data_IF_018667830877
#
_entry.id   IF_018667830877
#
_cell.length_a   1.000
_cell.length_b   1.000
_cell.length_c   1.000
_cell.angle_alpha   90.00
_cell.angle_beta   90.00
_cell.angle_gamma   90.00
#
_symmetry.space_group_name_H-M   'P 1'
#
loop_
_entity.id
_entity.type
_entity.pdbx_description
1 polymer ?
#
# COMPACT_ATOMS: atom_id res chain seq x y z
N UNK A 1 -2.37 -0.06 14.66
CA UNK A 1 -3.42 -1.04 13.84
C UNK A 1 -5.08 -1.33 13.86
N UNK A 2 -5.51 -1.36 14.14
CA UNK A 2 -6.57 -1.85 14.44
C UNK A 2 -7.41 -0.33 14.45
N UNK A 3 -7.00 0.32 15.10
CA UNK A 3 -7.48 1.78 14.79
C UNK A 3 -7.62 2.24 13.77
N UNK A 4 -6.34 2.08 13.37
CA UNK A 4 -6.40 2.83 11.93
C UNK A 4 -6.78 1.57 10.85
N UNK A 5 -7.06 0.87 10.96
CA UNK A 5 -8.03 0.06 10.02
C UNK A 5 -9.71 0.63 9.94
N UNK A 6 -9.80 0.67 11.24
CA UNK A 6 -11.27 0.93 10.97
C UNK A 6 -11.23 2.97 11.30
N UNK A 7 -10.00 3.33 11.17
CA UNK A 7 -10.40 4.84 10.47
C UNK A 7 -10.57 4.34 8.68
N UNK A 8 -9.52 3.79 8.00
CA UNK A 8 -9.19 3.52 6.68
C UNK A 8 -10.77 3.18 6.73
N UNK A 9 -11.41 2.11 7.00
CA UNK A 9 -12.80 1.45 6.67
C UNK A 9 -13.86 2.76 6.61
N UNK A 10 -13.97 3.50 7.43
CA UNK A 10 -14.73 4.83 7.88
C UNK A 10 -14.57 5.64 6.58
N UNK A 11 -12.91 6.13 6.16
CA UNK A 11 -13.12 6.83 4.92
C UNK A 11 -13.46 6.05 3.81
N UNK A 12 -13.24 5.04 3.68
CA UNK A 12 -13.70 3.99 2.42
C UNK A 12 -15.56 4.11 2.49
N UNK A 13 -16.51 3.94 3.61
CA UNK A 13 -17.50 4.37 3.45
C UNK A 13 -18.18 5.61 3.21
N UNK A 14 -17.52 6.64 3.79
CA UNK A 14 -17.95 7.93 3.29
C UNK A 14 -18.06 8.52 1.79
N UNK A 15 -17.37 7.89 1.16
CA UNK A 15 -17.71 8.16 -0.69
C UNK A 15 -17.30 9.44 -1.16
N UNK A 16 -16.28 9.84 -0.10
CA UNK A 16 -15.64 11.34 -0.33
C UNK A 16 -14.69 11.43 -1.39
N UNK A 17 -14.66 12.13 -2.39
CA UNK A 17 -13.67 11.98 -3.82
C UNK A 17 -12.77 12.93 -3.16
N UNK A 18 -11.70 12.33 -3.17
CA UNK A 18 -10.06 12.55 -2.52
C UNK A 18 -10.20 12.27 -1.17
N UNK A 19 -11.39 11.17 -0.65
CA UNK A 19 -11.35 10.76 0.49
C UNK A 19 -9.66 10.51 1.16
N UNK A 20 -9.31 10.92 3.09
CA UNK A 20 -8.22 10.63 3.14
C UNK A 20 -7.86 9.45 2.80
N UNK A 21 -6.64 9.24 2.80
CA UNK A 21 -5.30 8.12 3.25
C UNK A 21 -4.87 7.96 4.15
N UNK A 22 -5.42 8.76 5.25
CA UNK A 22 -5.01 8.77 6.77
C UNK A 22 -4.96 7.48 7.78
N UNK A 23 -6.12 6.49 7.37
CA UNK A 23 -5.57 5.32 7.68
C UNK A 23 -4.94 4.63 7.36
N UNK A 24 -4.76 4.15 6.12
CA UNK A 24 -3.39 3.67 5.02
C UNK A 24 -2.18 3.94 5.98
N UNK A 25 -1.84 5.21 5.73
CA UNK A 25 -0.91 6.28 6.43
C UNK A 25 -0.81 5.59 8.24
N UNK A 26 -1.93 5.83 9.00
CA UNK A 26 -1.45 5.28 10.35
C UNK A 26 -1.36 3.34 9.81
N UNK A 27 -1.86 2.98 9.11
CA UNK A 27 -1.36 1.30 9.35
C UNK A 27 -0.28 1.15 9.48
N UNK A 28 0.37 1.04 8.31
CA UNK A 28 1.56 1.27 7.60
C UNK A 28 2.69 1.91 9.05
N UNK A 29 2.23 3.15 9.31
CA UNK A 29 3.43 3.67 10.34
C UNK A 29 3.51 2.95 11.72
N UNK A 30 2.10 2.54 12.40
CA UNK A 30 2.01 1.91 13.38
C UNK A 30 2.61 0.78 13.03
N UNK A 31 3.09 -0.32 12.01
CA UNK A 31 3.79 -1.32 11.61
C UNK A 31 5.07 -0.98 11.89
N UNK A 32 5.73 0.22 11.14
CA UNK A 32 6.99 0.69 11.66
C UNK A 32 7.40 0.28 12.96
N UNK A 33 6.56 1.42 13.64
CA UNK A 33 6.76 1.75 15.17
C UNK A 33 6.49 0.63 15.76
N UNK A 34 6.17 -0.55 15.87
CA UNK A 34 6.12 -1.70 16.09
C UNK A 34 7.44 -2.42 16.30
N UNK A 35 8.31 -1.83 15.02
CA UNK A 35 9.66 -2.54 14.77
C UNK A 35 10.66 -1.89 16.11
N UNK A 36 10.19 -1.21 16.56
CA UNK A 36 10.64 -0.11 17.73
C UNK A 36 12.04 -0.10 17.34
N UNK A 37 12.67 0.01 15.42
CA UNK A 37 13.77 1.12 15.27
C UNK A 37 13.37 2.20 14.54
N UNK A 38 13.43 3.39 15.17
CA UNK A 38 13.45 4.95 14.88
C UNK A 38 14.15 5.40 13.70
N UNK A 39 14.97 4.55 13.05
CA UNK A 39 15.63 4.77 11.38
C UNK A 39 14.63 4.21 10.25
N UNK A 40 13.54 2.99 11.21
CA UNK A 40 12.60 3.10 9.52
C UNK A 40 11.12 3.92 9.79
N UNK A 41 11.08 3.74 11.41
CA UNK A 41 9.46 5.17 11.48
C UNK A 41 9.82 6.27 10.46
N UNK A 42 11.32 6.84 10.58
CA UNK A 42 11.25 8.75 10.06
C UNK A 42 11.59 7.94 8.51
N UNK A 43 11.89 6.57 8.18
CA UNK A 43 11.83 6.62 6.72
C UNK A 43 11.00 6.65 6.36
N UNK A 44 9.86 6.01 7.12
CA UNK A 44 8.38 5.73 6.27
C UNK A 44 7.90 7.08 6.37
N UNK A 45 7.87 7.95 6.93
CA UNK A 45 7.05 9.36 7.40
C UNK A 45 7.81 10.29 6.16
N UNK A 46 9.05 10.16 6.34
CA UNK A 46 9.79 10.68 4.85
C UNK A 46 9.18 10.48 2.95
N UNK A 47 9.17 9.05 3.11
CA UNK A 47 8.70 8.62 2.03
C UNK A 47 7.04 8.79 2.01
N UNK A 48 6.53 8.89 2.62
CA UNK A 48 4.88 9.13 2.79
C UNK A 48 5.30 10.86 2.30
N UNK A 49 5.45 11.31 3.14
CA UNK A 49 5.39 12.85 2.77
C UNK A 49 6.12 13.42 1.31
N UNK A 50 7.49 12.59 0.90
CA UNK A 50 7.66 12.80 -0.66
C UNK A 50 6.19 12.08 -1.80
N UNK A 51 5.36 11.62 -1.23
CA UNK A 51 4.31 10.43 -2.15
C UNK A 51 3.63 11.54 -1.88
N UNK A 52 2.82 12.39 -1.04
CA UNK A 52 2.05 13.32 -0.98
C UNK A 52 1.96 14.21 -1.73
N UNK A 53 3.58 14.82 -1.91
CA UNK A 53 3.99 16.03 -2.55
C UNK A 53 4.66 15.76 -4.05
N UNK A 54 4.21 14.11 -4.18
CA UNK A 54 4.86 13.92 -5.61
C UNK A 54 3.61 14.62 -6.75
N UNK A 55 4.18 15.36 -7.64
CA UNK A 55 2.72 15.76 -8.91
C UNK A 55 2.37 14.76 -9.79
N UNK A 56 3.13 13.45 -10.00
CA UNK A 56 2.80 12.16 -10.40
C UNK A 56 1.98 11.64 -9.83
N UNK A 57 2.33 11.26 -8.83
CA UNK A 57 1.33 10.81 -7.71
C UNK A 57 -0.05 11.15 -7.42
N UNK A 58 -0.25 12.58 -7.24
CA UNK A 58 -1.67 13.54 -7.17
C UNK A 58 -2.35 13.23 -8.45
N UNK A 59 -1.44 13.17 -9.80
CA UNK A 59 -2.35 13.44 -11.20
C UNK A 59 -2.91 11.45 -11.08
N UNK A 60 -2.00 10.95 -10.98
CA UNK A 60 -2.11 9.23 -10.80
C UNK A 60 -3.57 9.00 -10.17
N UNK A 61 -3.60 9.85 -8.85
CA UNK A 61 -4.90 9.24 -8.12
C UNK A 61 -5.98 10.07 -8.10
N UNK A 62 -5.70 11.50 -8.96
CA UNK A 62 -7.13 11.82 -9.37
C UNK A 62 -7.60 10.95 -10.66
N UNK A 63 -7.17 10.02 -11.45
CA UNK A 63 -7.85 9.10 -11.93
C UNK A 63 -8.94 8.16 -11.65
N UNK A 64 -8.17 7.76 -10.03
CA UNK A 64 -8.22 6.66 -9.31
C UNK A 64 -9.87 6.69 -8.73
N UNK A 65 -10.79 7.66 -9.46
CA UNK A 65 -11.99 7.84 -8.64
C UNK A 65 -12.87 6.29 -8.56
N UNK A 66 -12.48 5.86 -8.73
CA UNK A 66 -13.08 4.12 -8.83
C UNK A 66 -12.83 3.46 -7.65
N UNK A 67 -13.38 3.78 -6.18
CA UNK A 67 -13.37 3.16 -5.03
C UNK A 67 -12.91 1.71 -4.86
N UNK A 68 -13.28 0.32 -6.02
CA UNK A 68 -13.03 -0.66 -6.05
C UNK A 68 -12.04 -0.97 -5.18
N UNK A 69 -10.40 -0.11 -5.91
CA UNK A 69 -9.01 -1.05 -5.69
C UNK A 69 -8.88 -0.50 -4.34
N UNK A 70 -9.23 0.47 -3.51
CA UNK A 70 -9.45 0.58 -2.11
C UNK A 70 -9.88 -0.68 -1.69
N UNK A 71 -10.95 -1.03 -1.66
CA UNK A 71 -11.76 -2.32 -0.96
C UNK A 71 -10.44 -3.41 -1.20
N UNK A 72 -10.59 -3.59 -2.21
CA UNK A 72 -9.36 -4.84 -2.14
C UNK A 72 -8.15 -4.35 -1.49
N UNK A 73 -7.24 -3.58 -1.26
CA UNK A 73 -6.33 -3.25 -0.63
C UNK A 73 -6.59 -3.23 1.22
N UNK A 74 -7.88 -2.75 1.46
CA UNK A 74 -8.27 -3.12 2.79
C UNK A 74 -8.47 -4.36 3.12
N UNK A 75 -8.68 -5.56 2.04
CA UNK A 75 -8.38 -6.76 2.29
C UNK A 75 -7.29 -7.33 2.29
N UNK A 76 -6.53 -6.94 1.87
CA UNK A 76 -4.53 -7.03 2.07
C UNK A 76 -4.54 -6.53 3.26
N UNK A 77 -4.79 -4.97 3.74
CA UNK A 77 -4.26 -4.99 5.48
C UNK A 77 -5.18 -5.97 6.32
N UNK A 78 -6.18 -6.01 6.01
CA UNK A 78 -6.87 -7.11 6.74
C UNK A 78 -5.84 -8.51 7.01
N UNK A 79 -5.35 -9.12 5.77
CA UNK A 79 -4.47 -10.66 5.67
C UNK A 79 -3.37 -9.82 6.36
N UNK A 80 -2.47 -8.87 6.28
CA UNK A 80 -1.58 -8.66 7.16
C UNK A 80 -1.67 -8.52 7.97
N UNK A 81 -2.47 -7.50 8.75
CA UNK A 81 -2.61 -7.65 10.49
C UNK A 81 -3.33 -8.92 11.09
N UNK A 82 -3.46 -10.32 10.20
CA UNK A 82 -4.13 -11.20 10.93
C UNK A 82 -2.97 -12.30 10.92
N UNK A 83 -1.81 -12.22 10.03
CA UNK A 83 -0.64 -12.62 10.08
C UNK A 83 0.09 -12.16 11.55
N UNK A 84 0.44 -10.54 11.53
CA UNK A 84 1.05 -10.12 12.58
C UNK A 84 0.24 -10.65 14.08
N UNK A 85 -1.17 -10.28 14.07
CA UNK A 85 -1.88 -10.96 15.38
C UNK A 85 -1.39 -12.22 15.52
N UNK A 86 -1.10 -13.29 14.69
CA UNK A 86 -0.81 -14.71 14.53
C UNK A 86 1.22 -15.02 15.30
N UNK A 87 1.80 -13.55 15.04
CA UNK A 87 3.48 -13.24 15.65
C UNK A 87 3.76 -14.54 14.19
N UNK A 88 3.02 -14.47 12.85
CA UNK A 88 3.40 -15.43 12.01
C UNK A 88 4.67 -14.25 10.95
N UNK A 89 5.79 -13.92 11.28
CA UNK A 89 6.67 -13.35 10.56
C UNK A 89 6.43 -13.67 8.94
N UNK A 90 6.79 -14.77 8.63
CA UNK A 90 6.48 -15.35 7.42
C UNK A 90 5.18 -15.07 6.34
N UNK A 91 4.03 -15.33 7.51
CA UNK A 91 2.73 -15.03 6.63
C UNK A 91 2.83 -13.40 6.36
N UNK A 92 2.95 -12.78 7.31
CA UNK A 92 3.38 -10.76 7.34
C UNK A 92 4.23 -10.72 6.34
N UNK A 93 5.25 -10.83 6.06
CA UNK A 93 6.27 -10.72 4.75
C UNK A 93 5.45 -11.26 3.82
N UNK A 94 4.83 -12.25 3.31
CA UNK A 94 4.32 -12.63 2.32
C UNK A 94 2.80 -12.43 2.07
N UNK A 95 2.09 -11.36 3.07
CA UNK A 95 1.28 -10.68 2.84
C UNK A 95 1.21 -9.23 2.79
N UNK A 96 2.47 -8.63 3.12
CA UNK A 96 2.95 -7.78 2.71
C UNK A 96 3.17 -7.27 1.20
N UNK A 97 4.35 -8.26 1.17
CA UNK A 97 4.50 -8.20 -0.42
C UNK A 97 3.27 -8.59 -1.48
N UNK A 98 2.55 -9.65 -1.22
CA UNK A 98 1.44 -9.32 -1.91
C UNK A 98 0.51 -8.36 -2.26
N UNK A 99 0.47 -7.79 -1.17
CA UNK A 99 -0.59 -6.13 -0.71
C UNK A 99 0.71 -5.11 -2.15
N UNK A 100 1.87 -4.66 -2.09
CA UNK A 100 2.50 -4.22 -2.75
C UNK A 100 2.38 -4.73 -4.02
N UNK A 101 2.44 -5.77 -4.57
CA UNK A 101 1.90 -6.35 -5.69
C UNK A 101 1.03 -6.01 -6.34
N UNK A 102 -0.13 -6.64 -5.65
CA UNK A 102 -1.43 -5.47 -6.13
C UNK A 102 -1.68 -4.09 -6.30
N UNK A 103 -1.01 -3.50 -5.09
CA UNK A 103 -0.98 -2.07 -5.59
C UNK A 103 0.33 -1.58 -7.28
N UNK A 104 1.02 -2.57 -7.36
CA UNK A 104 1.67 -2.19 -8.61
C UNK A 104 0.73 -2.52 -9.71
N UNK A 105 0.19 -3.64 -9.58
CA UNK A 105 -0.68 -4.44 -10.80
C UNK A 105 -1.40 -3.32 -10.94
N UNK A 106 -2.68 -2.43 -10.06
CA UNK A 106 -3.24 -1.28 -10.16
C UNK A 106 -2.83 -0.09 -10.80
N UNK A 107 -1.96 0.59 -10.22
CA UNK A 107 -1.10 1.83 -10.42
C UNK A 107 -0.15 1.22 -11.86
N UNK A 108 0.05 0.00 -12.36
CA UNK A 108 0.48 0.03 -13.91
C UNK A 108 -0.75 -0.04 -15.12
N UNK A 109 -2.06 -0.38 -14.51
CA UNK A 109 -3.56 -0.29 -15.11
C UNK A 109 -4.00 0.98 -15.64
N UNK A 110 -3.38 2.05 -14.52
CA UNK A 110 -3.97 3.72 -14.74
C UNK A 110 -2.43 4.52 -15.54
N UNK A 111 -1.51 3.30 -15.92
CA UNK A 111 -0.24 4.10 -16.47
C UNK A 111 -0.64 4.20 -17.78
N UNK A 112 0.09 5.29 -18.50
CA UNK A 112 -0.02 4.95 -19.83
C UNK A 112 0.52 4.23 -20.36
N UNK A 113 0.39 2.74 -20.62
CA UNK A 113 1.18 1.51 -21.03
C UNK A 113 1.32 1.33 -22.79
N UNK A 114 0.58 2.57 -23.58
CA UNK A 114 1.15 2.42 -24.67
C UNK A 114 2.14 3.94 -25.20
N UNK A 115 2.53 4.20 -23.76
CA UNK A 115 3.69 5.51 -24.48
C UNK A 115 5.05 4.73 -24.80
N UNK A 116 5.45 5.35 -26.11
CA UNK A 116 6.89 4.31 -26.27
C UNK A 116 8.07 4.92 -25.11
N UNK A 117 8.18 5.80 -23.95
CA UNK A 117 8.71 5.60 -22.88
C UNK A 117 8.83 4.74 -21.96
N UNK A 118 7.35 4.00 -21.88
CA UNK A 118 7.02 3.13 -20.96
C UNK A 118 8.00 1.64 -20.72
N UNK A 119 8.23 1.82 -19.96
CA UNK A 119 9.75 0.77 -19.43
C UNK A 119 8.99 -0.27 -18.70
N UNK A 120 7.76 -0.88 -18.92
CA UNK A 120 6.93 -1.68 -18.03
C UNK A 120 7.83 -2.90 -18.00
N UNK A 121 8.62 -3.60 -18.67
CA UNK A 121 9.77 -4.30 -17.77
C UNK A 121 10.63 -4.13 -16.86
N UNK A 122 10.85 -3.04 -16.79
CA UNK A 122 11.42 -2.65 -15.17
C UNK A 122 10.70 -2.85 -14.22
N UNK A 123 9.65 -3.52 -14.17
CA UNK A 123 8.41 -3.81 -13.08
C UNK A 123 8.24 -4.97 -12.70
N UNK A 124 9.09 -5.96 -13.45
CA UNK A 124 8.90 -7.80 -13.42
C UNK A 124 8.74 -8.09 -12.02
N UNK A 125 7.83 -8.85 -11.76
CA UNK A 125 7.70 -9.39 -10.30
C UNK A 125 8.68 -10.57 -9.84
N UNK A 126 9.67 -10.32 -8.53
CA UNK A 126 10.36 -11.33 -8.50
C UNK A 126 9.24 -12.10 -6.95
N UNK A 127 8.98 -13.11 -7.30
CA UNK A 127 7.88 -13.80 -6.39
C UNK A 127 8.89 -14.59 -5.26
N UNK A 128 8.03 -14.43 -4.02
CA UNK A 128 8.70 -14.35 -3.09
C UNK A 128 9.17 -15.97 -2.51
N UNK A 129 7.90 -16.94 -3.11
CA UNK A 129 8.49 -18.51 -3.23
C UNK A 129 9.42 -19.01 -3.81
N UNK A 130 10.31 -18.34 -4.97
CA UNK A 130 11.20 -18.62 -5.46
C UNK A 130 12.91 -18.41 -4.71
N UNK A 131 12.56 -17.60 -3.05
CA UNK A 131 14.08 -17.31 -2.75
C UNK A 131 14.22 -18.22 -1.35
N UNK A 132 13.81 -19.34 -1.39
CA UNK A 132 14.21 -20.67 -0.13
C UNK A 132 14.00 -21.53 -1.27
N UNK A 133 14.18 -21.77 -2.60
CA UNK A 133 14.83 -23.77 -2.74
C UNK A 133 16.21 -23.69 -3.13
#
# INVERSE_FOLDING_TARGET
MRQALQLEERELASSEPNGSESGDMQFHLAIAEATHNSMLVELFRQSWQWRENNPMWIQLHSHLDDTHYRKEWMGDHKQILAALIKKDARAAKLAMWQHLENVKQRLLEFSNVDDIDFDGYLFDSWPLDKVNA
#
